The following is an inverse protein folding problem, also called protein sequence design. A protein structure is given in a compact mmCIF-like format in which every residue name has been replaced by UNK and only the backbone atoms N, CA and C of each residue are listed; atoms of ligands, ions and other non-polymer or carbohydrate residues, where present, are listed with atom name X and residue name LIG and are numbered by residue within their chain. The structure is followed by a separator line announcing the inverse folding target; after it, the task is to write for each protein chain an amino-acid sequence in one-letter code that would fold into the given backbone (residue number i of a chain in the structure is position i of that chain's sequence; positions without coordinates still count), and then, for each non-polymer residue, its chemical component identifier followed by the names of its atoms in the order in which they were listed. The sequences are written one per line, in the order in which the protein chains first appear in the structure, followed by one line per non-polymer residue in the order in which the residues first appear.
data_IF_558326775512
#
_entry.id   IF_558326775512
#
_cell.length_a   1.000
_cell.length_b   1.000
_cell.length_c   1.000
_cell.angle_alpha   90.00
_cell.angle_beta   90.00
_cell.angle_gamma   90.00
#
_symmetry.space_group_name_H-M   'P 1'
#
loop_
_entity.id
_entity.type
_entity.pdbx_description
1 polymer ?
#
# COMPACT_ATOMS: atom_id res chain seq x y z
N UNK A 1 9.36 10.74 -6.79
CA UNK A 1 9.82 11.33 -5.50
C UNK A 1 9.58 13.05 -5.21
N UNK A 2 8.96 13.58 -6.39
CA UNK A 2 9.06 15.00 -6.07
C UNK A 2 8.07 15.28 -5.05
N UNK A 3 7.06 14.81 -4.72
CA UNK A 3 6.54 14.90 -3.91
C UNK A 3 6.78 14.58 -2.36
N UNK A 4 7.51 13.08 -2.27
CA UNK A 4 8.60 13.41 -0.92
C UNK A 4 9.56 14.62 -0.64
N UNK A 5 10.00 14.77 -1.90
CA UNK A 5 11.17 15.49 -2.39
C UNK A 5 11.00 17.06 -1.65
N UNK A 6 9.85 17.61 -2.11
CA UNK A 6 8.80 18.93 -1.79
C UNK A 6 8.32 19.10 -0.71
N UNK A 7 7.74 17.91 -0.09
CA UNK A 7 6.56 17.57 0.84
C UNK A 7 5.76 18.10 0.88
N UNK A 8 4.73 18.10 -0.69
CA UNK A 8 3.72 18.73 -0.93
C UNK A 8 2.59 18.25 -0.28
N UNK A 9 2.57 17.70 0.20
CA UNK A 9 1.34 17.18 1.20
C UNK A 9 1.40 16.03 2.49
N UNK A 10 0.32 16.18 3.09
CA UNK A 10 0.70 15.65 4.65
C UNK A 10 0.35 14.14 4.43
N UNK A 11 -0.23 13.70 3.84
CA UNK A 11 -0.43 12.05 3.22
C UNK A 11 -0.36 12.23 2.20
N UNK A 12 0.45 11.00 1.85
CA UNK A 12 0.85 10.22 0.58
C UNK A 12 0.12 8.84 0.71
N UNK A 13 -0.60 8.35 -0.68
CA UNK A 13 -1.03 6.99 -0.16
C UNK A 13 -0.91 5.90 -2.04
N UNK A 14 0.14 5.12 -1.49
CA UNK A 14 0.55 4.29 -2.69
C UNK A 14 -0.50 3.04 -2.78
N UNK A 15 -1.48 3.13 -3.44
CA UNK A 15 -2.61 1.77 -3.88
C UNK A 15 -1.77 0.98 -4.33
N UNK A 16 -2.21 -0.21 -3.94
CA UNK A 16 -1.53 -1.49 -4.81
C UNK A 16 -0.50 -1.53 -4.96
N UNK A 17 0.89 -0.77 -4.12
CA UNK A 17 1.91 -0.97 -4.32
C UNK A 17 2.63 -2.65 -4.06
N UNK A 18 1.85 -3.10 -3.55
CA UNK A 18 1.95 -4.85 -2.66
C UNK A 18 2.09 -5.53 -4.16
N UNK A 19 0.94 -5.18 -4.93
CA UNK A 19 1.52 -5.98 -6.65
C UNK A 19 1.97 -5.24 -7.13
N UNK A 20 3.05 -4.18 -7.73
CA UNK A 20 3.55 -4.30 -7.79
C UNK A 20 5.18 -4.76 -7.73
N UNK A 21 5.20 -4.77 -6.11
CA UNK A 21 6.47 -5.79 -5.23
C UNK A 21 6.28 -7.34 -6.18
N UNK A 22 4.87 -7.66 -6.18
CA UNK A 22 4.75 -9.08 -6.22
C UNK A 22 4.83 -9.53 -7.57
N UNK A 23 4.90 -8.61 -8.52
CA UNK A 23 5.20 -8.42 -9.97
C UNK A 23 6.60 -8.38 -10.44
N UNK A 24 7.20 -7.95 -9.18
CA UNK A 24 9.28 -7.66 -9.62
C UNK A 24 9.21 -6.73 -10.39
N UNK A 25 8.25 -5.26 -10.26
CA UNK A 25 8.93 -3.88 -11.01
C UNK A 25 8.92 -3.51 -10.16
N UNK A 26 8.90 -3.57 -8.96
CA UNK A 26 9.65 -2.58 -8.23
C UNK A 26 10.71 -3.40 -7.23
N UNK A 27 11.51 -3.13 -6.23
CA UNK A 27 12.20 -3.95 -4.95
C UNK A 27 11.87 -3.51 -3.65
N UNK A 28 12.20 -4.71 -2.96
CA UNK A 28 12.03 -4.00 -1.74
C UNK A 28 12.58 -3.20 -1.10
N UNK A 29 13.80 -3.04 -1.70
CA UNK A 29 14.73 -2.29 -0.89
C UNK A 29 14.69 -0.52 -1.51
N UNK A 30 13.51 -0.62 -2.56
CA UNK A 30 13.01 0.67 -3.37
C UNK A 30 12.43 1.61 -2.56
N UNK A 31 11.17 0.34 -1.96
CA UNK A 31 10.15 1.10 -1.48
C UNK A 31 10.39 0.97 0.47
N UNK A 32 11.92 0.29 0.84
CA UNK A 32 12.14 0.76 2.24
C UNK A 32 13.04 2.08 1.95
N UNK A 33 13.83 1.99 1.01
CA UNK A 33 14.51 3.48 0.95
C UNK A 33 13.14 4.94 0.74
N UNK A 34 11.84 4.52 0.19
CA UNK A 34 11.04 5.29 -0.08
C UNK A 34 10.92 5.65 1.29
N UNK A 35 10.04 4.67 1.94
CA UNK A 35 9.96 4.99 3.63
C UNK A 35 10.99 5.84 4.47
N UNK A 36 11.75 5.53 4.32
CA UNK A 36 13.45 5.95 5.03
C UNK A 36 13.43 7.64 4.57
N UNK A 37 12.93 7.89 3.54
CA UNK A 37 12.86 9.23 2.92
C UNK A 37 11.77 10.08 3.15
N UNK A 38 11.05 9.74 4.00
CA UNK A 38 9.86 10.28 3.92
C UNK A 38 9.76 11.70 4.96
N UNK A 39 9.28 12.71 4.89
CA UNK A 39 9.34 13.63 6.10
C UNK A 39 9.01 13.71 7.27
N UNK A 40 9.21 13.66 8.64
CA UNK A 40 8.64 13.21 9.55
C UNK A 40 7.24 13.60 10.00
N UNK A 41 6.92 14.53 8.93
CA UNK A 41 5.39 14.93 9.31
C UNK A 41 4.24 14.67 8.35
N UNK A 42 5.19 13.49 7.29
CA UNK A 42 4.13 13.24 6.50
C UNK A 42 3.77 11.60 6.52
N UNK A 43 2.36 11.22 6.30
CA UNK A 43 1.67 10.28 6.87
C UNK A 43 1.68 9.22 5.12
N UNK A 44 2.71 8.12 5.34
CA UNK A 44 2.40 6.98 4.12
C UNK A 44 1.85 6.08 4.15
N UNK A 45 0.59 5.84 3.52
CA UNK A 45 -0.40 4.60 3.76
C UNK A 45 0.11 3.79 2.27
N UNK A 46 0.46 2.42 2.83
CA UNK A 46 0.57 1.41 1.45
C UNK A 46 -0.12 0.03 1.77
N UNK A 47 -1.25 0.13 0.69
CA UNK A 47 -1.68 -0.55 0.16
C UNK A 47 -1.74 -1.80 -0.60
N UNK A 48 -2.33 -2.79 -0.80
CA UNK A 48 -2.05 -4.18 -1.50
C UNK A 48 -2.27 -5.62 0.12
N UNK A 49 -1.86 -6.66 -0.59
CA UNK A 49 -1.74 -8.32 -0.31
C UNK A 49 -0.48 -8.71 0.01
N UNK A 50 -0.25 -9.51 0.92
CA UNK A 50 0.87 -9.89 0.99
C UNK A 50 2.46 -9.00 1.42
N UNK A 51 2.31 -8.52 2.26
CA UNK A 51 3.14 -7.12 2.31
C UNK A 51 4.87 -7.69 2.74
N UNK A 52 5.77 -7.68 2.40
CA UNK A 52 7.02 -8.51 2.56
C UNK A 52 7.55 -8.16 4.70
N UNK A 53 8.03 -9.23 5.29
CA UNK A 53 8.24 -8.72 6.37
C UNK A 53 9.42 -7.67 6.45
N UNK A 54 10.30 -7.26 5.26
CA UNK A 54 11.33 -6.31 5.51
C UNK A 54 10.75 -4.78 6.03
N UNK A 55 9.26 -4.85 4.89
CA UNK A 55 8.66 -3.56 4.71
C UNK A 55 7.38 -3.76 6.32
N UNK A 56 6.77 -4.40 6.78
CA UNK A 56 6.44 -5.01 8.03
C UNK A 56 7.20 -4.00 8.92
N UNK A 57 8.42 -4.73 9.32
CA UNK A 57 9.21 -4.06 10.24
C UNK A 57 9.49 -2.89 10.73
N UNK A 58 9.30 -1.99 8.87
CA UNK A 58 9.88 -0.60 9.08
C UNK A 58 7.93 0.18 9.18
N UNK A 59 6.72 -0.32 9.27
CA UNK A 59 5.80 -0.01 9.63
C UNK A 59 5.27 0.32 11.00
N UNK A 60 5.02 1.66 11.41
CA UNK A 60 4.25 1.91 12.45
C UNK A 60 2.71 1.40 12.90
N UNK A 61 2.16 1.11 11.80
CA UNK A 61 1.27 0.75 11.59
C UNK A 61 1.14 -0.67 11.26
N UNK A 62 0.03 -1.67 10.98
CA UNK A 62 0.04 -2.50 10.19
C UNK A 62 -1.98 -2.76 10.43
N UNK A 63 -2.74 -2.70 9.93
CA UNK A 63 -3.85 -3.90 9.44
C UNK A 63 -4.03 -4.65 8.45
N UNK A 64 -4.25 -5.48 9.02
CA UNK A 64 -5.04 -6.89 8.51
C UNK A 64 -6.55 -6.99 7.75
N UNK A 65 -6.59 -7.11 6.48
CA UNK A 65 -8.13 -7.23 6.13
C UNK A 65 -8.56 -9.10 5.44
N UNK A 66 -9.00 -9.59 6.80
CA UNK A 66 -8.94 -10.75 5.97
C UNK A 66 -10.89 -11.05 5.43
N UNK A 67 -10.56 -11.69 5.05
CA UNK A 67 -12.19 -12.25 3.98
C UNK A 67 -13.06 -13.09 4.98
N UNK A 68 -13.77 -12.50 5.71
CA UNK A 68 -14.51 -13.57 6.43
C UNK A 68 -15.88 -14.05 5.75
N UNK A 69 -15.94 -13.00 4.73
CA UNK A 69 -17.45 -13.48 3.42
C UNK A 69 -16.84 -12.26 2.58
N UNK A 70 -17.57 -12.91 1.40
CA UNK A 70 -17.67 -12.02 0.11
C UNK A 70 -18.98 -12.58 -0.60
N UNK A 71 -19.91 -11.14 -0.97
CA UNK A 71 -20.93 -11.35 -1.78
C UNK A 71 -20.33 -12.31 -3.31
N UNK A 72 -18.92 -11.94 -3.71
CA UNK A 72 -18.79 -12.61 -4.62
C UNK A 72 -19.34 -13.89 -4.98
N UNK A 73 -18.91 -15.21 -3.55
CA UNK A 73 -19.32 -16.15 -3.17
C UNK A 73 -20.51 -16.62 -3.01
N UNK A 74 -21.35 -15.70 -3.39
CA UNK A 74 -22.94 -15.95 -4.07
C UNK A 74 -23.22 -15.41 -5.41
N UNK A 75 -22.22 -14.97 -6.03
CA UNK A 75 -21.97 -15.02 -7.31
C UNK A 75 -22.52 -13.66 -7.40
N UNK A 76 -22.36 -12.71 -6.86
CA UNK A 76 -22.67 -11.17 -7.25
C UNK A 76 -21.19 -11.06 -7.74
N UNK A 77 -21.43 -10.35 -9.56
CA UNK A 77 -20.28 -9.52 -10.27
C UNK A 77 -19.85 -8.13 -9.47
N UNK A 78 -18.88 -7.76 -10.24
CA UNK A 78 -18.66 -6.70 -9.76
C UNK A 78 -19.05 -5.44 -10.30
N UNK A 79 -19.53 -4.43 -9.97
CA UNK A 79 -20.52 -3.34 -9.89
C UNK A 79 -19.79 -1.69 -10.18
N UNK A 80 -20.11 -0.79 -11.17
CA UNK A 80 -19.60 0.44 -10.84
C UNK A 80 -20.15 1.15 -9.12
N UNK A 81 -19.44 2.01 -8.84
CA UNK A 81 -19.44 2.66 -7.33
C UNK A 81 -19.23 2.49 -6.51
N UNK A 82 -18.61 0.32 -6.35
CA UNK A 82 -18.78 -0.85 -5.63
C UNK A 82 -17.12 -0.84 -5.36
N UNK A 83 -17.02 -1.60 -6.46
CA UNK A 83 -15.84 -2.40 -6.93
C UNK A 83 -15.00 -1.81 -8.02
N UNK A 84 -15.20 -0.64 -8.71
CA UNK A 84 -14.55 0.31 -9.29
C UNK A 84 -15.59 1.38 -9.97
#
# INVERSE_FOLDING_TARGET
MKVIKENSCDVFILDEIMGILSNKLLSEEEVIRLIDSKPINMELILTGRNVPDLIKDKADLITEMTEIKHYMEQGVRVRAGIEF
#
